data_IF_671312573995
#
_entry.id   IF_671312573995
#
_cell.length_a   1.000
_cell.length_b   1.000
_cell.length_c   1.000
_cell.angle_alpha   90.00
_cell.angle_beta   90.00
_cell.angle_gamma   90.00
#
_symmetry.space_group_name_H-M   'P 1'
#
loop_
_entity.id
_entity.type
_entity.pdbx_description
1 polymer ?
#
# COMPACT_ATOMS: atom_id res chain seq x y z
N UNK A 1 36.43 10.31 -10.83
CA UNK A 1 35.44 9.47 -9.72
C UNK A 1 34.03 9.75 -9.84
N UNK A 2 33.68 9.26 -10.85
CA UNK A 2 32.55 9.01 -11.39
C UNK A 2 31.50 7.94 -11.82
N UNK A 3 30.61 7.46 -12.00
CA UNK A 3 29.86 6.56 -12.28
C UNK A 3 29.91 5.15 -11.48
N UNK A 4 29.02 5.14 -10.64
CA UNK A 4 28.27 3.65 -10.91
C UNK A 4 26.87 3.69 -9.74
N UNK A 5 26.01 3.81 -10.22
CA UNK A 5 24.67 3.51 -9.25
C UNK A 5 23.54 3.74 -11.00
N UNK A 6 23.67 3.29 -11.69
CA UNK A 6 22.17 3.20 -12.32
C UNK A 6 21.53 1.69 -13.19
N UNK A 7 21.10 0.87 -12.01
CA UNK A 7 20.02 0.50 -12.55
C UNK A 7 19.23 0.15 -10.93
N UNK A 8 17.70 -0.39 -11.31
CA UNK A 8 16.73 -0.32 -10.24
C UNK A 8 16.04 1.16 -10.49
N UNK A 9 15.01 1.32 -11.25
CA UNK A 9 13.79 2.30 -11.09
C UNK A 9 12.82 1.50 -11.28
N UNK A 10 11.85 0.97 -10.56
CA UNK A 10 11.02 0.83 -10.32
C UNK A 10 9.83 1.40 -9.49
N UNK A 11 8.80 2.53 -10.30
CA UNK A 11 7.96 3.24 -9.81
C UNK A 11 8.29 4.72 -9.74
N UNK A 12 8.75 5.01 -11.52
CA UNK A 12 8.00 6.96 -11.53
C UNK A 12 6.34 6.53 -12.73
N UNK A 13 5.63 6.03 -12.09
CA UNK A 13 4.31 6.32 -12.96
C UNK A 13 3.21 7.26 -12.22
N UNK A 14 3.75 8.16 -11.93
CA UNK A 14 2.86 9.77 -12.14
C UNK A 14 3.70 11.02 -11.70
N UNK A 15 3.23 11.85 -12.57
CA UNK A 15 4.04 13.15 -12.48
C UNK A 15 4.81 13.19 -13.47
N UNK A 16 4.48 13.11 -14.51
CA UNK A 16 4.61 14.09 -15.93
C UNK A 16 4.81 14.01 -17.01
N UNK A 17 3.48 14.93 -17.59
CA UNK A 17 2.97 14.61 -19.11
C UNK A 17 4.06 15.52 -19.79
N UNK A 18 5.34 15.09 -19.99
CA UNK A 18 6.10 15.61 -21.28
C UNK A 18 6.44 14.51 -22.17
N UNK A 19 5.82 14.67 -23.46
CA UNK A 19 6.21 13.65 -24.60
C UNK A 19 8.18 13.16 -25.06
N UNK A 20 8.76 14.31 -24.66
CA UNK A 20 9.84 14.75 -24.96
C UNK A 20 10.67 13.40 -23.68
N UNK A 21 10.52 12.92 -22.64
CA UNK A 21 11.06 12.26 -21.54
C UNK A 21 10.68 10.77 -21.71
N UNK A 22 9.39 10.14 -22.62
CA UNK A 22 9.22 8.94 -22.53
C UNK A 22 10.08 8.78 -24.08
N UNK A 23 10.69 9.49 -25.01
CA UNK A 23 11.21 8.57 -26.12
C UNK A 23 12.77 8.67 -26.05
N UNK A 24 13.23 9.22 -24.48
CA UNK A 24 14.90 9.03 -24.45
C UNK A 24 14.83 7.54 -23.86
N UNK A 25 13.61 7.32 -22.64
CA UNK A 25 14.05 6.02 -22.09
C UNK A 25 13.68 4.48 -23.01
N UNK A 26 12.56 4.86 -24.03
CA UNK A 26 11.95 3.74 -24.69
C UNK A 26 13.59 3.46 -25.76
N UNK A 27 14.61 4.56 -26.14
CA UNK A 27 15.12 3.56 -27.18
C UNK A 27 16.49 3.13 -26.30
N UNK A 28 16.70 3.29 -25.19
CA UNK A 28 17.99 2.63 -24.09
C UNK A 28 17.59 1.23 -23.46
N UNK A 29 16.35 1.38 -23.26
CA UNK A 29 15.66 -0.01 -22.34
C UNK A 29 15.62 -1.13 -23.30
N UNK A 30 15.83 -0.90 -24.91
CA UNK A 30 15.47 -2.12 -25.93
C UNK A 30 16.53 -3.32 -25.59
N UNK A 31 17.54 -2.69 -25.79
CA UNK A 31 19.01 -3.19 -25.94
C UNK A 31 19.36 -3.95 -24.50
N UNK A 32 19.14 -3.76 -23.41
CA UNK A 32 19.74 -4.58 -22.55
C UNK A 32 18.55 -5.44 -21.25
N UNK A 33 17.08 -5.42 -22.38
CA UNK A 33 15.63 -6.21 -21.72
C UNK A 33 16.43 -7.53 -22.22
N UNK A 34 16.92 -8.07 -22.73
CA UNK A 34 16.77 -9.34 -23.68
C UNK A 34 17.14 -10.50 -23.23
N UNK A 35 17.36 -10.46 -21.84
CA UNK A 35 18.30 -11.58 -21.14
C UNK A 35 17.85 -12.00 -19.59
N UNK A 36 17.06 -11.55 -18.82
CA UNK A 36 16.74 -11.16 -17.17
C UNK A 36 15.04 -11.68 -17.37
N UNK A 37 15.18 -13.48 -16.92
CA UNK A 37 14.31 -13.79 -16.60
C UNK A 37 13.25 -13.08 -15.71
N UNK A 38 12.01 -12.43 -15.94
CA UNK A 38 11.65 -11.65 -14.70
C UNK A 38 10.82 -12.85 -13.14
N UNK A 39 11.30 -12.10 -12.25
CA UNK A 39 10.93 -12.66 -11.13
C UNK A 39 9.98 -13.73 -11.24
N UNK A 40 8.62 -13.10 -11.91
CA UNK A 40 7.49 -14.10 -11.27
C UNK A 40 7.41 -15.22 -12.94
N UNK A 41 7.97 -15.13 -13.00
CA UNK A 41 8.51 -16.60 -14.71
C UNK A 41 9.34 -17.02 -13.66
N UNK A 42 10.31 -17.30 -12.72
CA UNK A 42 10.65 -18.15 -11.68
C UNK A 42 10.37 -18.68 -10.90
N UNK A 43 9.18 -17.88 -10.25
CA UNK A 43 8.11 -18.75 -9.66
C UNK A 43 7.38 -19.15 -9.95
N UNK A 44 6.69 -18.79 -11.19
CA UNK A 44 6.02 -20.02 -11.82
C UNK A 44 6.70 -20.83 -12.59
N UNK A 45 7.77 -21.20 -12.88
CA UNK A 45 8.47 -22.29 -12.97
C UNK A 45 9.04 -23.22 -12.05
N UNK A 46 8.88 -22.85 -10.73
CA UNK A 46 9.24 -23.28 -9.35
C UNK A 46 7.81 -23.99 -9.38
N UNK A 47 7.03 -23.30 -9.04
CA UNK A 47 5.84 -24.05 -8.74
C UNK A 47 4.58 -24.95 -9.34
N UNK A 48 5.68 -24.93 -10.88
CA UNK A 48 5.30 -25.70 -12.27
C UNK A 48 5.82 -27.24 -11.69
N UNK A 49 7.63 -27.52 -11.47
CA UNK A 49 8.46 -28.25 -10.97
C UNK A 49 7.74 -28.64 -9.55
N UNK A 50 7.84 -28.07 -8.68
CA UNK A 50 6.86 -28.64 -7.73
C UNK A 50 5.39 -29.67 -7.51
N UNK A 51 4.93 -28.78 -8.67
CA UNK A 51 3.80 -30.05 -8.96
C UNK A 51 3.66 -30.79 -9.87
N UNK A 52 4.78 -30.99 -10.30
CA UNK A 52 5.68 -32.31 -11.22
C UNK A 52 6.19 -33.21 -10.47
N UNK A 53 6.87 -32.63 -9.48
CA UNK A 53 7.21 -33.38 -8.11
C UNK A 53 6.56 -34.42 -7.49
N UNK A 54 5.46 -33.47 -6.84
CA UNK A 54 4.51 -33.95 -6.22
C UNK A 54 3.44 -35.37 -6.89
N UNK A 55 3.82 -34.74 -8.31
CA UNK A 55 2.88 -36.30 -9.06
C UNK A 55 3.69 -37.34 -9.08
N UNK A 56 5.15 -37.03 -9.30
CA UNK A 56 6.20 -37.82 -9.34
C UNK A 56 6.33 -39.28 -8.03
N UNK A 57 6.32 -38.34 -6.92
CA UNK A 57 6.26 -38.93 -5.59
C UNK A 57 5.00 -39.10 -5.32
N UNK A 58 3.84 -38.95 -5.76
CA UNK A 58 2.61 -39.93 -5.13
C UNK A 58 2.34 -41.15 -6.10
N UNK A 59 2.95 -41.36 -7.48
CA UNK A 59 2.80 -42.18 -7.80
C UNK A 59 3.53 -43.27 -7.69
N UNK A 60 4.88 -42.70 -7.29
CA UNK A 60 6.21 -43.76 -7.09
C UNK A 60 5.30 -44.21 -5.85
N UNK A 61 4.73 -43.76 -4.52
CA UNK A 61 4.50 -44.37 -3.34
C UNK A 61 2.83 -45.20 -3.08
N UNK A 62 2.60 -44.63 -4.55
CA UNK A 62 1.21 -45.74 -4.99
C UNK A 62 1.67 -47.32 -5.39
N UNK A 63 3.25 -47.18 -6.55
CA UNK A 63 3.77 -48.21 -6.79
C UNK A 63 4.25 -48.93 -5.87
N UNK A 64 4.73 -48.38 -4.68
CA UNK A 64 5.12 -48.78 -3.56
C UNK A 64 4.39 -49.73 -2.57
N UNK A 65 3.17 -49.27 -2.93
CA UNK A 65 2.13 -50.00 -1.54
C UNK A 65 1.75 -50.82 -2.40
N UNK A 66 1.61 -50.78 -3.77
CA UNK A 66 1.42 -52.14 -4.80
C UNK A 66 2.79 -53.24 -4.34
N UNK A 67 3.49 -52.67 -4.97
CA UNK A 67 4.46 -53.94 -4.71
C UNK A 67 4.66 -54.63 -3.21
N UNK A 68 4.41 -53.64 -2.38
CA UNK A 68 4.47 -54.33 -0.65
C UNK A 68 3.19 -55.78 -0.92
N UNK A 69 2.44 -54.87 -1.13
CA UNK A 69 1.16 -55.91 -1.21
C UNK A 69 1.41 -57.55 -1.93
N UNK A 70 1.90 -57.01 -3.19
CA UNK A 70 2.49 -58.11 -4.20
C UNK A 70 3.98 -59.13 -3.19
N UNK A 71 4.37 -58.23 -2.55
CA UNK A 71 5.31 -59.59 -1.63
C UNK A 71 4.39 -59.97 -0.06
N UNK A 72 3.86 -59.58 0.04
CA UNK A 72 2.95 -59.80 0.82
C UNK A 72 2.00 -61.38 0.86
N UNK A 73 1.45 -61.28 -0.70
CA UNK A 73 0.85 -62.26 -1.02
C UNK A 73 2.32 -63.29 -1.62
N UNK A 74 2.94 -63.15 -2.01
CA UNK A 74 3.70 -63.79 -2.13
C UNK A 74 4.66 -64.73 -1.16
N UNK A 75 4.68 -63.85 -0.06
CA UNK A 75 5.14 -64.65 1.35
C UNK A 75 3.81 -66.13 1.59
N UNK A 76 2.67 -65.41 1.34
CA UNK A 76 1.53 -66.68 1.47
C UNK A 76 1.22 -67.45 0.62
N UNK A 77 1.73 -67.25 -0.62
CA UNK A 77 1.57 -68.20 -1.55
C UNK A 77 2.82 -69.27 -1.69
N UNK A 78 3.83 -69.06 -1.18
CA UNK A 78 5.05 -69.86 -0.40
C UNK A 78 5.21 -70.31 0.70
N UNK A 79 4.28 -69.66 1.63
CA UNK A 79 3.78 -70.75 3.10
C UNK A 79 2.50 -71.78 2.79
N UNK A 80 1.74 -71.60 1.93
CA UNK A 80 0.49 -72.42 1.66
C UNK A 80 1.11 -73.26 0.59
N UNK A 81 1.95 -73.63 0.11
CA UNK A 81 2.21 -74.35 -1.12
C UNK A 81 1.41 -74.70 -2.66
N UNK A 82 1.14 -72.93 -2.96
CA UNK A 82 0.67 -73.02 -4.28
C UNK A 82 1.47 -73.00 -5.18
N UNK A 83 -0.06 -73.54 -6.34
CA UNK A 83 1.01 -73.71 -7.99
C UNK A 83 1.91 -72.79 -8.24
N UNK A 84 3.25 -73.35 -8.89
CA UNK A 84 4.68 -73.20 -9.08
C UNK A 84 4.46 -71.98 -10.04
N UNK A 85 3.33 -72.00 -11.17
CA UNK A 85 2.96 -70.80 -11.88
C UNK A 85 2.43 -69.46 -11.36
N UNK A 86 1.66 -69.48 -10.48
CA UNK A 86 1.24 -68.83 -9.73
C UNK A 86 2.42 -67.93 -8.97
N UNK A 87 3.08 -68.42 -8.39
CA UNK A 87 4.13 -68.11 -7.78
C UNK A 87 5.50 -67.27 -8.62
N UNK A 88 5.45 -67.68 -9.96
CA UNK A 88 5.86 -67.37 -10.83
C UNK A 88 5.72 -66.25 -11.20
N UNK A 89 3.96 -66.09 -11.44
CA UNK A 89 3.46 -64.69 -12.09
C UNK A 89 3.67 -63.59 -11.34
N UNK A 90 3.73 -64.46 -9.97
CA UNK A 90 3.54 -63.19 -8.84
C UNK A 90 5.17 -62.11 -8.75
N UNK A 91 6.09 -63.25 -9.25
CA UNK A 91 7.58 -62.54 -9.02
C UNK A 91 8.22 -61.78 -10.00
N UNK A 92 7.52 -62.33 -11.24
CA UNK A 92 7.88 -61.05 -12.66
C UNK A 92 6.79 -60.19 -12.00
N UNK A 93 6.09 -59.65 -11.52
CA UNK A 93 5.22 -58.59 -11.54
C UNK A 93 5.86 -58.13 -10.34
N UNK A 94 6.83 -58.68 -9.29
CA UNK A 94 7.06 -57.57 -8.35
C UNK A 94 8.51 -57.03 -9.15
N UNK A 95 8.87 -57.55 -9.85
CA UNK A 95 10.29 -57.26 -10.18
C UNK A 95 9.97 -56.37 -11.58
N UNK A 96 8.36 -56.38 -12.13
CA UNK A 96 7.90 -55.31 -13.34
C UNK A 96 7.75 -53.97 -12.52
N UNK A 97 7.12 -53.72 -11.07
CA UNK A 97 6.78 -52.62 -10.37
C UNK A 97 8.02 -51.94 -9.62
N UNK A 98 9.39 -52.98 -9.20
CA UNK A 98 10.81 -53.22 -9.13
C UNK A 98 11.43 -51.96 -10.32
N UNK A 99 11.37 -52.44 -11.46
CA UNK A 99 11.95 -51.50 -12.54
C UNK A 99 10.85 -50.32 -12.78
N UNK A 100 9.52 -49.96 -12.29
CA UNK A 100 8.84 -48.90 -12.37
C UNK A 100 9.00 -47.80 -11.53
N UNK A 101 9.38 -48.16 -10.25
CA UNK A 101 9.67 -47.39 -9.12
C UNK A 101 11.25 -47.15 -9.25
N UNK A 102 12.26 -47.34 -9.71
CA UNK A 102 13.88 -47.59 -10.32
C UNK A 102 13.24 -45.69 -11.16
N UNK A 103 12.44 -46.50 -12.07
CA UNK A 103 12.17 -45.03 -13.15
C UNK A 103 11.51 -43.63 -12.24
N UNK A 104 11.06 -44.28 -11.33
CA UNK A 104 10.26 -43.11 -10.62
C UNK A 104 11.33 -42.13 -9.45
N UNK A 105 12.49 -43.29 -8.98
CA UNK A 105 13.19 -42.10 -8.78
C UNK A 105 14.08 -41.46 -9.16
N UNK A 106 14.37 -41.78 -10.06
CA UNK A 106 15.26 -41.04 -11.52
C UNK A 106 14.31 -39.90 -11.56
N UNK A 107 12.99 -39.93 -11.78
CA UNK A 107 12.31 -38.60 -12.28
C UNK A 107 12.03 -38.00 -10.93
N UNK A 108 11.92 -38.17 -9.92
CA UNK A 108 12.37 -37.36 -8.76
C UNK A 108 13.56 -36.85 -8.32
N UNK A 109 14.48 -38.03 -8.60
CA UNK A 109 15.79 -36.79 -8.19
C UNK A 109 16.36 -35.91 -9.67
N UNK A 110 15.82 -36.14 -10.64
CA UNK A 110 15.73 -34.94 -12.12
C UNK A 110 15.02 -33.95 -11.98
N UNK A 111 13.67 -34.11 -11.29
CA UNK A 111 12.85 -32.68 -11.05
C UNK A 111 12.81 -32.39 -9.92
N UNK A 112 13.94 -33.04 -8.57
CA UNK A 112 14.00 -32.32 -7.34
C UNK A 112 15.44 -31.24 -8.06
N UNK A 113 16.24 -32.02 -8.34
CA UNK A 113 17.53 -31.22 -9.11
C UNK A 113 17.21 -29.90 -9.62
N UNK A 114 16.59 -30.51 -10.95
CA UNK A 114 15.78 -28.89 -11.45
C UNK A 114 15.16 -27.72 -10.82
N UNK A 115 14.67 -28.27 -9.61
CA UNK A 115 14.13 -27.40 -8.54
C UNK A 115 15.35 -26.31 -8.07
N UNK A 116 16.10 -27.43 -7.40
CA UNK A 116 17.61 -26.60 -6.89
C UNK A 116 18.26 -25.83 -7.56
N UNK A 117 18.33 -26.18 -9.07
CA UNK A 117 18.87 -25.05 -10.11
C UNK A 117 17.91 -23.53 -10.08
N UNK A 118 16.79 -24.15 -10.05
CA UNK A 118 15.76 -22.65 -10.62
C UNK A 118 15.96 -22.17 -8.93
N UNK A 119 16.45 -22.57 -7.78
CA UNK A 119 16.10 -21.51 -6.70
C UNK A 119 17.66 -20.78 -6.72
N UNK A 120 18.65 -22.12 -6.52
CA UNK A 120 20.35 -21.26 -6.75
C UNK A 120 20.70 -20.29 -7.77
N UNK A 121 20.00 -20.49 -9.10
CA UNK A 121 20.55 -20.16 -10.30
C UNK A 121 19.76 -19.00 -10.50
N UNK A 122 18.53 -18.91 -10.46
CA UNK A 122 17.27 -17.52 -10.84
C UNK A 122 17.41 -17.22 -9.70
N UNK A 123 16.23 -17.69 -8.65
CA UNK A 123 15.51 -17.27 -7.42
C UNK A 123 16.39 -16.15 -6.49
N UNK A 124 17.82 -16.85 -5.77
CA UNK A 124 18.63 -15.99 -5.11
C UNK A 124 19.33 -15.39 -5.63
N UNK A 125 19.28 -14.22 -6.72
CA UNK A 125 19.94 -13.48 -7.62
C UNK A 125 19.01 -12.42 -7.57
N UNK A 126 17.87 -13.18 -7.50
CA UNK A 126 16.66 -12.16 -7.85
C UNK A 126 16.14 -11.48 -6.66
N UNK A 127 16.05 -11.74 -5.53
CA UNK A 127 16.06 -11.63 -4.01
C UNK A 127 16.76 -10.79 -3.66
N UNK A 128 18.53 -11.22 -3.80
CA UNK A 128 19.67 -10.04 -3.86
C UNK A 128 19.27 -9.17 -4.59
N UNK A 129 18.55 -9.01 -5.53
CA UNK A 129 18.75 -7.92 -6.38
C UNK A 129 17.15 -7.01 -5.85
N UNK A 130 16.56 -7.94 -5.45
CA UNK A 130 14.93 -7.34 -4.84
C UNK A 130 15.28 -6.26 -3.24
N UNK A 131 15.95 -7.16 -2.80
CA UNK A 131 15.99 -6.78 -0.92
C UNK A 131 17.20 -5.56 -1.27
N UNK A 132 18.23 -5.17 -2.49
CA UNK A 132 19.31 -4.13 -3.00
C UNK A 132 18.04 -2.93 -3.48
N UNK A 133 17.38 -3.37 -4.61
CA UNK A 133 16.41 -2.21 -4.72
C UNK A 133 15.65 -1.78 -3.52
N UNK A 134 14.87 -2.71 -2.50
CA UNK A 134 14.16 -1.79 -1.46
C UNK A 134 14.90 -1.24 -0.54
N UNK A 135 16.03 -1.51 -0.41
CA UNK A 135 17.24 -0.91 0.52
C UNK A 135 17.49 0.44 -0.09
N UNK A 136 17.60 0.96 -1.51
CA UNK A 136 18.01 2.01 -2.79
C UNK A 136 16.32 2.74 -2.08
N UNK A 137 15.16 2.26 -2.62
CA UNK A 137 14.16 2.78 -2.87
C UNK A 137 14.40 3.44 -0.93
N UNK A 138 14.41 2.69 0.12
CA UNK A 138 13.60 3.06 1.57
C UNK A 138 14.13 4.27 1.81
N UNK A 139 15.87 4.30 1.36
CA UNK A 139 16.84 5.61 1.36
C UNK A 139 16.22 6.38 0.80
N UNK A 140 16.14 6.32 -0.38
CA UNK A 140 15.63 7.60 -1.46
C UNK A 140 14.11 7.97 -0.56
N UNK A 141 13.53 7.34 -0.32
CA UNK A 141 12.17 7.83 0.34
C UNK A 141 12.45 8.40 1.95
N UNK A 142 13.38 7.99 2.41
CA UNK A 142 13.94 9.05 3.42
C UNK A 142 14.23 10.18 3.00
N UNK A 143 15.14 10.15 2.31
CA UNK A 143 15.79 11.56 1.84
C UNK A 143 14.79 12.68 1.46
N UNK A 144 13.78 11.98 0.58
CA UNK A 144 12.34 12.83 0.21
C UNK A 144 11.30 13.19 1.50
N UNK A 145 11.74 12.25 2.41
CA UNK A 145 9.98 12.69 3.44
C UNK A 145 11.28 13.83 4.13
N UNK A 146 12.79 13.77 4.50
CA UNK A 146 13.49 14.87 5.17
C UNK A 146 12.71 16.27 4.44
N UNK A 147 13.13 16.74 3.17
CA UNK A 147 13.18 17.43 2.31
C UNK A 147 11.65 17.80 3.01
N UNK A 148 10.74 16.94 2.98
CA UNK A 148 9.11 17.20 2.78
C UNK A 148 9.04 17.98 4.15
N UNK A 149 9.76 17.23 5.12
CA UNK A 149 9.36 17.44 6.56
C UNK A 149 9.90 18.93 7.26
N UNK A 150 11.22 19.43 6.48
CA UNK A 150 11.63 20.51 6.32
C UNK A 150 10.74 21.99 5.87
N UNK A 151 10.21 21.49 4.90
CA UNK A 151 9.10 22.35 4.03
C UNK A 151 8.10 22.60 4.87
N UNK A 152 6.95 21.38 5.03
CA UNK A 152 5.83 21.26 6.30
C UNK A 152 6.27 22.20 7.74
N UNK A 153 7.55 22.17 7.63
CA UNK A 153 8.03 22.71 9.05
C UNK A 153 7.85 24.52 9.21
N UNK A 154 7.87 25.14 7.78
CA UNK A 154 8.14 26.28 7.61
C UNK A 154 6.36 27.15 7.33
N UNK A 155 5.47 25.59 7.67
CA UNK A 155 4.13 26.35 7.77
C UNK A 155 3.99 27.29 9.49
N UNK A 156 4.67 26.60 9.95
CA UNK A 156 4.77 27.55 11.60
C UNK A 156 4.74 28.68 11.51
N UNK A 157 5.40 29.81 10.27
CA UNK A 157 5.55 31.12 9.47
C UNK A 157 4.47 31.61 9.65
N UNK A 158 3.65 30.78 8.38
CA UNK A 158 2.00 31.23 8.25
C UNK A 158 1.34 31.69 9.27
N UNK A 159 1.54 32.92 9.38
CA UNK A 159 0.89 33.64 10.55
C UNK A 159 -0.34 34.72 9.96
N UNK A 160 -1.40 34.30 9.28
CA UNK A 160 -2.72 35.05 8.73
C UNK A 160 -3.98 34.97 9.50
N UNK A 161 -3.65 36.12 10.94
CA UNK A 161 -4.80 36.09 11.67
C UNK A 161 -6.08 36.88 11.24
N UNK A 162 -5.82 37.35 10.54
CA UNK A 162 -6.85 38.54 9.61
C UNK A 162 -7.32 38.31 8.45
N UNK A 163 -7.64 36.74 7.76
CA UNK A 163 -7.94 36.51 6.23
C UNK A 163 -9.24 36.33 6.60
N UNK A 164 -9.96 37.62 5.94
CA UNK A 164 -11.12 38.01 6.24
C UNK A 164 -12.05 36.87 5.28
N UNK A 165 -10.98 36.57 4.11
CA UNK A 165 -11.29 35.99 2.39
C UNK A 165 -12.16 34.81 2.83
N UNK A 166 -13.18 34.76 3.17
CA UNK A 166 -14.24 33.13 2.68
C UNK A 166 -13.83 32.31 2.03
N UNK A 167 -14.19 31.08 2.47
CA UNK A 167 -13.89 29.75 1.57
C UNK A 167 -14.82 29.54 0.58
N UNK A 168 -13.81 29.87 -0.56
CA UNK A 168 -14.34 29.60 -2.07
C UNK A 168 -14.69 28.23 -2.50
N UNK A 169 -15.16 28.19 -3.19
CA UNK A 169 -15.87 26.87 -4.09
C UNK A 169 -14.52 25.79 -4.11
N UNK A 170 -13.41 27.10 -4.76
CA UNK A 170 -12.21 26.43 -5.19
C UNK A 170 -11.62 25.59 -3.90
N UNK A 171 -11.21 26.57 -2.94
CA UNK A 171 -10.55 26.07 -1.60
C UNK A 171 -11.61 24.86 -0.91
N UNK A 172 -12.92 24.68 -0.97
CA UNK A 172 -13.52 22.95 -0.79
C UNK A 172 -13.06 22.06 -1.88
N UNK A 173 -12.99 22.45 -3.29
CA UNK A 173 -13.11 21.57 -4.20
C UNK A 173 -11.47 20.98 -3.51
N UNK A 174 -10.09 21.80 -3.28
CA UNK A 174 -8.85 21.61 -2.80
C UNK A 174 -8.97 20.95 -2.00
N UNK A 175 -9.70 21.01 -0.98
CA UNK A 175 -9.84 20.20 0.66
C UNK A 175 -10.27 18.60 -0.11
N UNK A 176 -11.10 18.66 -0.42
CA UNK A 176 -11.77 17.46 -1.19
C UNK A 176 -10.81 16.75 -1.97
N UNK A 177 -10.08 17.23 -2.43
CA UNK A 177 -8.83 16.43 -2.51
C UNK A 177 -7.71 16.00 -2.31
N UNK A 178 -7.16 17.21 -1.33
CA UNK A 178 -6.31 16.19 -0.64
C UNK A 178 -7.17 14.91 0.29
N UNK A 179 -8.43 15.31 0.54
CA UNK A 179 -8.51 14.09 1.38
C UNK A 179 -8.35 12.88 1.11
N UNK A 180 -8.87 12.94 -0.40
CA UNK A 180 -8.85 11.56 -1.35
C UNK A 180 -7.24 11.09 -1.30
N UNK A 181 -6.59 12.19 -1.75
CA UNK A 181 -5.70 11.35 -1.80
C UNK A 181 -4.46 11.11 -0.85
N UNK A 182 -4.76 12.00 0.62
CA UNK A 182 -4.44 10.96 1.91
C UNK A 182 -5.04 9.50 1.64
N UNK A 183 -6.33 9.39 1.48
CA UNK A 183 -7.03 8.17 1.71
C UNK A 183 -5.87 7.05 0.89
N UNK A 184 -5.88 7.59 -0.55
CA UNK A 184 -5.03 6.98 -1.24
C UNK A 184 -4.26 6.40 -0.70
N UNK A 185 -2.98 7.25 -0.55
CA UNK A 185 -2.39 7.30 0.54
C UNK A 185 -1.62 6.08 1.57
N UNK A 186 -2.75 6.54 2.15
CA UNK A 186 -2.98 5.55 3.60
C UNK A 186 -3.38 4.12 2.83
N UNK A 187 -4.50 3.93 2.04
CA UNK A 187 -4.47 2.82 1.16
C UNK A 187 -3.02 1.71 0.91
N UNK A 188 -2.40 2.58 -0.02
CA UNK A 188 -1.51 2.34 -0.69
C UNK A 188 -0.10 1.86 0.23
N UNK A 189 -0.11 2.23 1.21
CA UNK A 189 1.19 2.22 2.04
C UNK A 189 1.00 1.10 2.75
N UNK A 190 -0.48 0.89 3.36
CA UNK A 190 -1.08 -0.24 3.93
C UNK A 190 -0.92 -1.90 3.07
N UNK A 191 -1.10 -1.26 2.00
CA UNK A 191 -0.93 -2.45 0.63
C UNK A 191 0.30 -2.66 0.42
N UNK A 192 1.38 -2.02 0.30
CA UNK A 192 2.82 -2.05 -0.08
C UNK A 192 3.51 -2.54 1.26
N UNK A 193 3.14 -2.29 2.49
CA UNK A 193 3.58 -3.03 3.80
C UNK A 193 2.99 -4.39 3.55
N UNK A 194 2.57 -4.62 3.75
CA UNK A 194 0.87 -6.00 3.32
C UNK A 194 1.64 -6.70 2.37
N UNK A 195 1.89 -6.34 1.48
CA UNK A 195 2.44 -7.04 0.28
C UNK A 195 4.09 -7.28 -0.05
N UNK A 196 4.71 -6.72 0.95
CA UNK A 196 5.82 -7.17 0.99
C UNK A 196 6.26 -8.20 2.23
N UNK A 197 5.78 -8.22 3.60
CA UNK A 197 5.17 -9.12 4.10
C UNK A 197 4.93 -10.69 4.19
N UNK A 198 3.59 -10.61 3.19
CA UNK A 198 3.23 -11.78 2.71
C UNK A 198 4.32 -12.47 1.58
N UNK A 199 4.42 -11.85 1.13
CA UNK A 199 5.61 -12.21 0.07
C UNK A 199 6.96 -12.89 0.38
N UNK A 200 7.36 -12.29 1.56
CA UNK A 200 8.76 -12.82 2.01
C UNK A 200 7.86 -14.34 2.89
N UNK A 201 6.77 -14.10 3.64
CA UNK A 201 6.78 -15.10 4.56
C UNK A 201 6.41 -16.39 3.42
N UNK A 202 5.33 -16.11 2.58
CA UNK A 202 5.41 -17.00 1.36
C UNK A 202 6.79 -18.07 0.95
N UNK A 203 7.99 -17.06 0.62
CA UNK A 203 8.78 -17.51 0.46
C UNK A 203 9.62 -18.36 1.16
N UNK A 204 10.15 -17.77 2.70
CA UNK A 204 10.52 -18.30 3.26
C UNK A 204 9.86 -19.52 4.35
N UNK A 205 8.58 -19.76 4.08
CA UNK A 205 7.71 -20.79 4.40
C UNK A 205 7.93 -21.87 3.03
N UNK A 206 7.93 -22.03 1.87
CA UNK A 206 8.16 -22.62 1.07
C UNK A 206 9.44 -23.19 1.16
N UNK A 207 10.97 -22.07 1.30
CA UNK A 207 12.31 -22.77 1.71
C UNK A 207 12.09 -23.83 2.82
N UNK A 208 11.36 -23.22 3.81
CA UNK A 208 11.53 -24.37 4.66
C UNK A 208 10.87 -25.77 4.20
N UNK A 209 9.93 -25.59 4.19
CA UNK A 209 9.25 -26.96 3.61
C UNK A 209 10.27 -27.70 2.68
N UNK A 210 10.72 -27.18 1.68
CA UNK A 210 11.60 -27.76 0.77
C UNK A 210 12.88 -27.89 1.04
N UNK A 211 13.79 -27.63 2.08
CA UNK A 211 14.92 -27.47 2.87
C UNK A 211 14.54 -28.85 4.27
N UNK A 212 13.90 -28.38 4.94
CA UNK A 212 14.04 -29.15 6.29
C UNK A 212 13.00 -30.12 6.29
N UNK A 213 12.13 -30.70 5.40
CA UNK A 213 11.37 -32.24 5.28
C UNK A 213 11.85 -33.46 5.07
N UNK A 214 12.62 -34.28 6.97
CA UNK A 214 12.56 -35.52 6.50
C UNK A 214 14.29 -35.81 7.04
N UNK A 215 14.84 -35.17 7.90
CA UNK A 215 16.14 -35.54 8.36
C UNK A 215 15.50 -36.19 9.67
N UNK A 216 15.78 -37.60 9.92
CA UNK A 216 15.53 -38.95 10.71
C UNK A 216 16.38 -38.87 11.74
N UNK A 217 17.65 -38.50 11.35
CA UNK A 217 19.03 -38.20 12.03
C UNK A 217 19.40 -36.96 12.66
N UNK A 218 19.57 -36.62 13.99
CA UNK A 218 19.24 -35.31 14.74
C UNK A 218 21.51 -34.92 14.41
N UNK A 219 21.93 -35.76 14.08
CA UNK A 219 23.46 -35.56 13.64
C UNK A 219 23.74 -35.10 11.86
N UNK A 220 23.13 -34.99 11.44
CA UNK A 220 22.97 -34.20 10.03
C UNK A 220 22.32 -33.00 9.75
N UNK A 221 22.18 -32.22 11.18
CA UNK A 221 22.04 -31.25 10.93
C UNK A 221 23.18 -30.25 10.46
N UNK A 222 23.78 -30.63 9.81
CA UNK A 222 25.20 -30.26 9.20
C UNK A 222 25.22 -29.87 7.68
N UNK A 223 24.02 -29.94 7.07
CA UNK A 223 23.56 -29.10 5.57
C UNK A 223 23.28 -28.20 5.99
N UNK A 224 24.40 -26.87 5.97
CA UNK A 224 24.63 -25.80 5.10
C UNK A 224 23.56 -25.13 5.06
N UNK A 225 23.34 -24.20 6.32
CA UNK A 225 22.17 -23.41 6.68
C UNK A 225 22.54 -22.71 5.10
N UNK A 226 20.79 -22.89 4.23
CA UNK A 226 20.77 -22.22 2.91
C UNK A 226 21.27 -21.28 2.75
N UNK A 227 22.15 -20.36 2.10
CA UNK A 227 22.54 -18.93 1.73
C UNK A 227 20.98 -17.80 1.72
N UNK A 228 20.33 -18.72 1.09
CA UNK A 228 18.56 -18.21 0.51
C UNK A 228 17.75 -18.04 1.53
N UNK A 229 17.81 -18.68 2.54
CA UNK A 229 16.95 -19.40 3.69
C UNK A 229 17.38 -18.23 4.56
N UNK A 230 18.40 -17.91 5.03
CA UNK A 230 19.52 -17.57 5.88
C UNK A 230 18.76 -15.58 5.40
N UNK A 231 19.21 -15.36 4.23
CA UNK A 231 18.39 -14.04 3.56
C UNK A 231 16.73 -13.69 3.61
N UNK A 232 15.78 -14.58 3.48
CA UNK A 232 15.20 -14.86 3.45
C UNK A 232 14.28 -14.31 5.29
N UNK A 233 14.67 -15.29 5.90
CA UNK A 233 14.34 -15.59 7.63
C UNK A 233 15.11 -14.03 8.34
N UNK A 234 16.14 -13.27 7.48
CA UNK A 234 16.55 -12.49 8.19
C UNK A 234 15.30 -10.98 7.57
N UNK A 235 15.31 -11.21 6.44
CA UNK A 235 14.73 -10.36 5.39
C UNK A 235 12.59 -10.29 6.64
N UNK A 236 12.53 -11.48 6.76
CA UNK A 236 11.10 -11.72 7.06
C UNK A 236 11.29 -11.03 8.56
N UNK A 237 12.40 -11.25 10.07
CA UNK A 237 12.35 -10.83 10.61
C UNK A 237 12.48 -9.30 10.49
N UNK A 238 13.24 -8.85 9.70
CA UNK A 238 13.34 -7.27 9.47
C UNK A 238 12.10 -6.71 8.99
N UNK A 239 11.37 -7.09 8.44
CA UNK A 239 9.74 -6.56 8.10
C UNK A 239 9.41 -6.92 9.09
N UNK A 240 9.41 -7.63 9.84
CA UNK A 240 8.27 -8.08 11.59
C UNK A 240 8.39 -6.75 12.18
N UNK A 241 9.75 -6.17 12.32
CA UNK A 241 10.35 -5.08 13.66
C UNK A 241 10.08 -4.00 13.09
N UNK A 242 9.70 -3.62 11.65
CA UNK A 242 9.16 -1.99 11.13
C UNK A 242 7.93 -1.95 12.15
N UNK A 243 8.10 -0.51 11.99
CA UNK A 243 6.64 0.29 12.98
C UNK A 243 5.72 0.59 11.77
N UNK A 244 5.31 -0.07 11.35
CA UNK A 244 4.38 0.17 9.85
C UNK A 244 3.22 0.58 10.64
N UNK A 245 2.57 -0.01 11.61
CA UNK A 245 1.41 1.02 12.14
C UNK A 245 1.45 2.03 13.25
N UNK A 246 2.63 2.68 13.33
CA UNK A 246 2.94 3.93 13.88
C UNK A 246 2.46 4.95 12.66
N UNK A 247 3.44 4.00 11.24
CA UNK A 247 3.16 5.48 10.60
C UNK A 247 1.60 5.23 9.65
N UNK A 248 1.11 4.58 9.74
CA UNK A 248 -0.03 4.47 9.10
C UNK A 248 -0.93 4.72 10.38
N UNK A 249 -0.81 5.04 11.63
CA UNK A 249 -1.96 5.38 12.38
C UNK A 249 -1.49 6.85 12.25
N UNK A 250 -0.14 7.36 11.59
CA UNK A 250 0.01 8.77 11.44
C UNK A 250 -0.69 9.64 10.41
N UNK A 251 -0.75 8.80 9.15
CA UNK A 251 -1.10 9.22 7.98
C UNK A 251 -2.60 9.33 8.47
N UNK A 252 -3.43 8.25 9.00
CA UNK A 252 -4.98 8.26 9.59
C UNK A 252 -5.21 9.24 10.51
N UNK A 253 -4.52 9.30 11.34
CA UNK A 253 -4.62 10.89 12.19
C UNK A 253 -4.86 12.02 11.34
N UNK A 254 -3.83 12.09 10.06
CA UNK A 254 -3.82 13.22 9.59
C UNK A 254 -5.07 12.93 8.46
N UNK A 255 -5.42 12.32 7.89
CA UNK A 255 -6.69 12.36 7.67
C UNK A 255 -7.91 12.53 8.24
N UNK A 256 -7.81 11.79 9.35
CA UNK A 256 -9.11 12.39 10.26
C UNK A 256 -9.31 13.73 10.51
N UNK A 257 -7.92 14.62 10.58
CA UNK A 257 -7.85 16.01 10.90
C UNK A 257 -8.41 16.74 9.43
N UNK A 258 -7.97 15.98 8.37
CA UNK A 258 -8.73 16.73 7.06
C UNK A 258 -10.32 16.69 6.85
N UNK A 259 -10.59 15.53 6.90
CA UNK A 259 -12.39 15.73 6.82
C UNK A 259 -12.76 15.85 7.94
N UNK A 260 -12.49 16.59 9.29
CA UNK A 260 -13.25 17.67 9.96
C UNK A 260 -12.74 18.58 9.12
N UNK A 261 -12.04 20.01 8.76
CA UNK A 261 -12.16 20.71 7.93
C UNK A 261 -13.38 20.53 6.76
N UNK A 262 -13.27 19.42 5.76
CA UNK A 262 -14.04 19.24 4.89
C UNK A 262 -15.50 19.37 5.48
N UNK A 263 -16.29 18.80 6.85
CA UNK A 263 -17.12 19.02 7.69
C UNK A 263 -17.57 20.00 7.49
N UNK A 264 -16.16 21.10 8.44
CA UNK A 264 -16.47 22.39 8.67
C UNK A 264 -17.07 23.31 7.93
N UNK A 265 -16.74 23.49 6.52
CA UNK A 265 -16.75 24.00 5.19
C UNK A 265 -17.90 23.67 4.46
N UNK A 266 -18.52 22.14 4.82
CA UNK A 266 -19.84 21.72 4.37
C UNK A 266 -20.64 23.04 5.28
N UNK A 267 -20.57 23.03 7.01
CA UNK A 267 -21.50 23.55 7.70
C UNK A 267 -21.37 25.52 6.81
N UNK A 268 -20.27 26.06 6.92
CA UNK A 268 -20.02 27.39 6.73
C UNK A 268 -20.62 27.28 5.22
N UNK A 269 -20.50 26.34 4.46
CA UNK A 269 -21.45 26.76 3.10
C UNK A 269 -23.11 26.95 3.27
N UNK A 270 -23.31 26.08 4.10
CA UNK A 270 -24.56 25.87 4.54
C UNK A 270 -25.30 27.37 4.73
N UNK A 271 -24.30 27.69 5.79
CA UNK A 271 -24.58 29.17 6.74
C UNK A 271 -24.79 30.34 5.33
N UNK A 272 -23.45 30.12 4.59
CA UNK A 272 -23.19 31.02 3.31
C UNK A 272 -24.84 31.41 2.31
N UNK A 273 -25.43 30.02 1.98
CA UNK A 273 -26.71 29.62 1.47
C UNK A 273 -28.00 30.56 2.78
N UNK A 274 -27.97 30.12 3.40
CA UNK A 274 -28.72 31.23 4.26
C UNK A 274 -28.72 32.30 4.21
N UNK A 275 -27.78 33.07 4.47
CA UNK A 275 -27.61 34.50 4.88
C UNK A 275 -28.26 35.00 3.41
N UNK A 276 -27.01 34.68 1.97
CA UNK A 276 -27.46 35.02 0.94
C UNK A 276 -28.54 35.23 0.55
N UNK A 277 -29.93 33.56 1.09
CA UNK A 277 -31.19 33.64 0.66
C UNK A 277 -31.88 35.34 1.92
N UNK A 278 -31.57 35.11 2.63
CA UNK A 278 -32.31 35.97 3.64
C UNK A 278 -31.44 37.61 2.83
N UNK A 279 -30.64 37.99 2.21
CA UNK A 279 -29.83 39.15 1.72
C UNK A 279 -30.91 39.11 0.36
N UNK A 280 -31.21 38.19 -0.30
CA UNK A 280 -32.20 38.37 -1.59
C UNK A 280 -33.55 39.16 -1.04
N UNK A 281 -33.98 38.07 -0.01
CA UNK A 281 -34.82 38.59 0.29
C UNK A 281 -35.60 39.98 0.75
N UNK A 282 -34.36 40.24 1.53
CA UNK A 282 -34.47 41.61 2.19
C UNK A 282 -34.38 42.48 0.82
N UNK A 283 -33.45 42.47 -0.17
CA UNK A 283 -33.01 43.19 -1.08
C UNK A 283 -34.65 43.66 -2.12
N UNK A 284 -35.05 42.32 -2.63
CA UNK A 284 -36.49 42.43 -3.37
C UNK A 284 -37.78 43.02 -2.22
N UNK A 285 -37.70 42.87 -1.05
CA UNK A 285 -38.62 43.45 -0.38
C UNK A 285 -38.47 45.15 0.03
N UNK A 286 -37.11 45.46 0.33
CA UNK A 286 -36.35 46.89 0.10
C UNK A 286 -37.00 47.60 -1.34
N UNK A 287 -36.79 47.02 -2.28
CA UNK A 287 -37.14 46.83 -3.79
C UNK A 287 -38.55 48.06 -4.04
N UNK A 288 -39.38 46.74 -3.11
CA UNK A 288 -40.89 47.44 -3.28
C UNK A 288 -41.85 48.38 -2.63
N UNK A 289 -40.43 47.99 -1.47
CA UNK A 289 -40.47 49.20 -0.52
C UNK A 289 -40.79 50.52 -1.00
N UNK A 290 -39.27 50.91 -1.86
CA UNK A 290 -38.78 52.34 -2.62
C UNK A 290 -40.13 52.18 -3.56
N UNK A 291 -40.70 51.33 -4.24
CA UNK A 291 -41.21 51.41 -5.04
C UNK A 291 -43.04 52.16 -4.85
N UNK A 292 -43.15 51.27 -3.64
CA UNK A 292 -44.29 51.84 -2.87
C UNK A 292 -44.35 53.29 -2.29
N UNK A 293 -42.91 53.28 -1.94
CA UNK A 293 -42.92 54.87 -1.27
C UNK A 293 -42.83 55.93 -2.53
N UNK A 294 -42.40 55.58 -3.70
CA UNK A 294 -42.26 56.47 -4.88
C UNK A 294 -44.05 56.84 -4.96
N UNK A 295 -44.85 55.44 -5.45
CA UNK A 295 -46.15 55.87 -5.76
C UNK A 295 -46.61 56.81 -4.06
N UNK A 296 -47.06 56.79 -3.26
CA UNK A 296 -47.49 57.53 -2.40
C UNK A 296 -47.18 59.11 -2.24
N UNK A 297 -45.68 59.22 -2.21
CA UNK A 297 -45.41 60.66 -2.37
C UNK A 297 -45.41 61.58 -1.22
N UNK A 298 -44.98 62.41 -0.64
CA UNK A 298 -44.62 63.66 0.16
C UNK A 298 -45.76 64.00 0.86
N UNK A 299 -46.90 63.85 -0.32
CA UNK A 299 -48.13 64.70 -0.02
C UNK A 299 -49.81 64.22 -0.26
N UNK A 300 -49.41 62.78 0.35
CA UNK A 300 -50.66 62.30 0.76
C UNK A 300 -51.48 62.10 2.01
N UNK A 301 -51.41 63.78 2.12
CA UNK A 301 -52.13 63.83 4.04
C UNK A 301 -52.84 65.28 3.67
N UNK A 302 -53.62 65.85 3.01
CA UNK A 302 -54.90 66.30 3.78
C UNK A 302 -56.43 65.22 3.61
N UNK A 303 -56.87 65.07 4.56
CA UNK A 303 -58.20 64.50 4.23
C UNK A 303 -58.44 63.77 5.56
N UNK A 304 -58.84 64.41 6.80
CA UNK A 304 -59.22 64.46 8.26
C UNK A 304 -60.66 63.04 8.12
N UNK A 305 -60.01 61.71 9.54
CA UNK A 305 -60.89 60.78 9.50
C UNK A 305 -60.29 59.57 10.45
N UNK A 306 -60.67 60.02 11.62
CA UNK A 306 -60.18 59.44 12.71
C UNK A 306 -60.67 58.09 12.50
N UNK A 307 -59.68 57.28 12.16
CA UNK A 307 -60.26 55.48 12.48
C UNK A 307 -59.10 54.61 11.72
N UNK A 308 -57.62 54.43 12.55
CA UNK A 308 -57.10 52.98 12.95
C UNK A 308 -57.31 52.41 11.06
N UNK A 309 -55.85 52.73 10.75
CA UNK A 309 -54.63 51.08 10.38
C UNK A 309 -53.54 51.85 10.37
N UNK A 310 -52.20 50.98 10.17
CA UNK A 310 -51.01 51.68 10.02
C UNK A 310 -51.05 51.73 8.10
N UNK A 311 -50.45 53.15 7.93
CA UNK A 311 -50.71 52.73 6.32
C UNK A 311 -49.73 51.70 6.18
N UNK A 312 -50.38 51.20 4.83
CA UNK A 312 -49.90 50.48 4.00
C UNK A 312 -47.84 50.15 4.15
N UNK A 313 -47.74 51.59 3.94
CA UNK A 313 -45.86 51.85 3.99
C UNK A 313 -45.67 51.49 5.18
N UNK A 314 -45.92 51.71 6.33
CA UNK A 314 -45.45 51.55 7.53
C UNK A 314 -45.76 50.06 7.86
N UNK A 315 -46.64 49.26 7.46
CA UNK A 315 -46.51 47.74 7.95
C UNK A 315 -45.61 47.35 6.79
N UNK A 316 -45.25 47.71 5.69
CA UNK A 316 -43.90 47.38 4.78
C UNK A 316 -42.82 47.41 4.92
N UNK A 317 -42.80 48.68 5.71
CA UNK A 317 -41.56 49.28 6.50
C UNK A 317 -41.02 48.59 7.81
N UNK A 318 -41.76 48.14 8.47
CA UNK A 318 -41.59 46.90 9.64
C UNK A 318 -41.16 46.00 9.19
N UNK A 319 -41.93 45.03 8.11
CA UNK A 319 -41.40 44.17 7.41
C UNK A 319 -40.19 44.25 6.67
N UNK A 320 -39.25 45.16 6.28
CA UNK A 320 -38.25 45.55 5.78
C UNK A 320 -37.22 45.55 7.00
N UNK A 321 -37.63 46.41 7.96
CA UNK A 321 -36.88 46.46 9.57
C UNK A 321 -36.54 44.99 9.86
N UNK A 322 -37.80 44.23 9.64
CA UNK A 322 -37.52 43.30 10.65
C UNK A 322 -36.49 41.87 9.55
N UNK A 323 -36.19 41.62 8.52
CA UNK A 323 -36.11 41.61 7.58
C UNK A 323 -34.47 42.10 7.09
N UNK A 324 -34.12 43.24 7.55
CA UNK A 324 -32.87 43.75 7.75
C UNK A 324 -31.88 43.10 9.41
N UNK A 325 -32.90 42.85 10.54
CA UNK A 325 -32.46 42.77 11.43
C UNK A 325 -31.96 40.86 11.09
N UNK A 326 -32.75 40.08 10.69
CA UNK A 326 -32.72 39.34 10.37
C UNK A 326 -31.17 38.71 8.97
N UNK A 327 -30.77 39.45 8.81
CA UNK A 327 -30.27 39.12 7.45
C UNK A 327 -28.86 39.62 7.97
N UNK A 328 -28.81 40.64 9.00
CA UNK A 328 -27.63 40.93 9.92
C UNK A 328 -27.23 39.80 10.61
N UNK A 329 -27.87 39.48 11.37
CA UNK A 329 -27.63 38.19 12.27
C UNK A 329 -27.47 36.83 11.33
N UNK A 330 -28.20 36.33 10.83
CA UNK A 330 -27.24 35.50 9.47
C UNK A 330 -25.74 35.31 8.67
N UNK A 331 -25.78 36.76 8.54
CA UNK A 331 -24.30 37.18 7.76
C UNK A 331 -23.23 37.09 8.89
N UNK A 332 -23.23 37.41 10.51
CA UNK A 332 -22.66 37.62 11.73
C UNK A 332 -22.58 35.87 12.17
N UNK A 333 -23.26 35.52 11.80
CA UNK A 333 -23.24 33.82 11.95
C UNK A 333 -22.44 33.22 10.98
N UNK A 334 -21.93 33.37 9.85
CA UNK A 334 -21.73 32.76 8.84
C UNK A 334 -20.21 33.58 8.84
N UNK A 335 -20.10 34.77 8.84
CA UNK A 335 -18.63 35.40 9.17
C UNK A 335 -18.15 34.96 10.49
N UNK A 336 -18.94 34.76 11.63
CA UNK A 336 -18.04 33.67 12.83
C UNK A 336 -17.99 31.87 12.38
N UNK A 337 -18.81 31.50 11.39
CA UNK A 337 -18.37 30.37 10.91
C UNK A 337 -17.02 30.48 9.94
N UNK A 338 -17.09 31.02 9.05
CA UNK A 338 -15.72 31.78 8.05
C UNK A 338 -14.62 31.47 8.99
N UNK A 339 -14.22 32.87 10.51
CA UNK A 339 -13.05 32.87 11.00
C UNK A 339 -12.97 31.53 11.56
N UNK A 340 -13.87 30.41 12.06
CA UNK A 340 -13.87 29.34 12.57
C UNK A 340 -12.81 28.30 11.45
N UNK A 341 -13.76 28.06 10.68
CA UNK A 341 -13.68 27.66 8.91
C UNK A 341 -11.52 27.74 9.46
N UNK A 342 -11.52 29.07 8.99
CA UNK A 342 -10.07 29.49 8.78
C UNK A 342 -8.53 29.40 9.80
N UNK A 343 -9.38 29.45 11.02
CA UNK A 343 -8.51 29.40 12.13
C UNK A 343 -7.85 27.27 12.44
N UNK A 344 -9.65 26.86 12.49
CA UNK A 344 -9.17 25.21 12.15
C UNK A 344 -8.25 24.46 11.17
N UNK A 345 -8.41 25.31 9.48
CA UNK A 345 -7.61 24.71 8.24
C UNK A 345 -6.32 25.22 8.85
N UNK A 346 -6.23 25.94 9.49
CA UNK A 346 -4.31 26.49 9.53
C UNK A 346 -4.09 26.04 10.66
N UNK A 347 -4.64 25.88 11.70
CA UNK A 347 -4.02 25.15 12.45
C UNK A 347 -4.03 23.70 12.58
N UNK A 348 -4.78 23.13 11.45
CA UNK A 348 -4.60 21.57 11.33
C UNK A 348 -3.69 21.22 10.54
N UNK A 349 -3.30 21.96 9.53
CA UNK A 349 -2.03 22.01 8.91
C UNK A 349 -1.01 22.21 8.90
N UNK A 350 -0.78 23.42 10.19
CA UNK A 350 0.37 23.46 10.90
C UNK A 350 0.89 22.05 11.91
N UNK A 351 -0.06 21.56 12.71
CA UNK A 351 0.32 20.56 13.52
C UNK A 351 0.06 19.06 12.20
N UNK A 352 -0.85 18.79 11.56
CA UNK A 352 -0.98 17.76 10.68
C UNK A 352 0.31 17.60 10.19
N UNK A 353 0.59 18.20 9.14
CA UNK A 353 1.68 18.28 8.24
C UNK A 353 3.07 17.68 8.61
N UNK A 354 3.82 18.33 9.56
CA UNK A 354 4.52 18.39 10.61
C UNK A 354 4.83 16.47 11.18
N UNK A 355 3.44 16.41 11.71
CA UNK A 355 3.85 15.13 12.50
C UNK A 355 3.55 13.87 11.60
N UNK A 356 2.64 14.19 10.40
CA UNK A 356 2.66 13.04 9.52
C UNK A 356 4.04 12.49 9.12
N UNK A 357 4.68 13.78 8.36
CA UNK A 357 5.76 13.43 8.14
C UNK A 357 7.00 13.42 8.54
N UNK A 358 7.17 13.79 10.01
CA UNK A 358 7.78 12.98 10.93
C UNK A 358 7.96 11.57 10.99
N UNK A 359 6.62 11.24 11.12
CA UNK A 359 6.23 9.79 11.46
C UNK A 359 6.82 9.16 9.97
N UNK A 360 6.89 9.41 8.82
CA UNK A 360 6.70 8.78 7.74
C UNK A 360 8.96 8.98 7.44
N UNK A 361 9.00 9.93 7.86
CA UNK A 361 10.88 10.19 8.00
C UNK A 361 11.07 9.30 9.04
N UNK A 362 10.85 9.30 10.18
CA UNK A 362 11.15 7.85 10.82
C UNK A 362 11.23 6.53 10.69
N UNK A 363 10.05 6.00 9.81
CA UNK A 363 9.40 4.88 9.01
C UNK A 363 10.37 4.37 8.49
N UNK A 364 10.72 5.60 7.40
CA UNK A 364 11.84 5.29 5.70
C UNK A 364 13.36 4.80 6.66
N UNK A 365 13.65 5.47 7.53
CA UNK A 365 14.73 5.42 8.44
C UNK A 365 14.63 4.04 8.68
N UNK A 366 13.79 3.81 9.94
CA UNK A 366 14.20 2.47 9.96
C UNK A 366 13.87 1.49 8.78
N UNK A 367 13.33 1.78 7.88
CA UNK A 367 12.94 0.47 6.69
C UNK A 367 14.28 0.51 5.96
N UNK A 368 14.96 1.46 5.87
CA UNK A 368 15.86 1.94 4.99
C UNK A 368 17.42 1.35 5.80
N UNK A 369 17.59 1.03 7.25
CA UNK A 369 18.31 0.38 7.92
C UNK A 369 18.20 -1.40 8.20
N UNK A 370 17.22 -1.50 7.89
CA UNK A 370 16.38 -2.72 8.18
C UNK A 370 17.01 -3.35 6.84
N UNK A 371 16.37 -2.92 6.07
CA UNK A 371 17.32 -3.68 4.53
C UNK A 371 18.31 -3.53 3.96
N UNK A 372 19.25 -2.35 4.90
CA UNK A 372 20.78 -2.25 4.40
C UNK A 372 21.86 -3.13 5.57
N UNK A 373 20.54 -3.65 6.64
CA UNK A 373 20.75 -4.54 7.78
C UNK A 373 21.43 -6.14 6.92
N UNK A 374 20.08 -6.62 6.65
CA UNK A 374 19.61 -7.67 5.40
C UNK A 374 20.42 -8.00 4.33
N UNK A 375 21.05 -6.27 3.78
CA UNK A 375 22.04 -7.02 2.35
C UNK A 375 23.14 -7.18 2.76
N UNK A 376 23.46 -6.95 3.81
CA UNK A 376 25.63 -6.56 4.59
C UNK A 376 25.21 -7.82 5.02
N UNK A 377 24.47 -8.36 5.89
CA UNK A 377 24.43 -9.99 6.49
C UNK A 377 24.71 -11.14 5.57
N UNK A 378 24.05 -10.96 4.19
CA UNK A 378 24.25 -11.81 3.28
C UNK A 378 26.01 -11.61 2.60
N UNK A 379 26.35 -10.37 2.52
CA UNK A 379 28.36 -9.90 1.89
C UNK A 379 28.76 -10.65 2.99
N UNK A 380 28.66 -10.34 4.25
CA UNK A 380 29.65 -10.99 5.71
C UNK A 380 29.49 -12.13 5.55
N UNK A 381 28.39 -13.15 5.40
CA UNK A 381 28.13 -14.48 5.21
C UNK A 381 29.38 -15.19 3.76
N UNK A 382 28.81 -14.59 2.43
CA UNK A 382 29.48 -14.44 1.67
C UNK A 382 31.07 -14.84 1.75
N UNK A 383 31.73 -13.68 2.95
CA UNK A 383 33.16 -13.84 2.62
C UNK A 383 33.38 -14.55 3.31
N UNK A 384 32.67 -14.95 4.59
CA UNK A 384 33.39 -15.96 5.79
C UNK A 384 33.39 -17.22 5.02
N UNK A 385 32.48 -17.85 4.25
CA UNK A 385 32.36 -19.22 3.58
C UNK A 385 33.80 -18.99 2.52
N UNK A 386 33.72 -17.65 1.59
CA UNK A 386 35.51 -17.91 1.10
C UNK A 386 36.33 -18.06 1.84
N UNK A 387 36.75 -16.87 2.77
CA UNK A 387 37.82 -17.44 3.72
C UNK A 387 37.87 -19.18 3.89
N UNK A 388 36.86 -19.67 4.72
CA UNK A 388 37.35 -21.00 4.73
C UNK A 388 37.17 -22.17 3.63
N UNK A 389 36.75 -21.64 2.81
CA UNK A 389 36.85 -22.86 1.19
C UNK A 389 38.61 -22.43 0.38
N UNK A 390 39.13 -21.04 1.02
CA UNK A 390 40.61 -20.96 0.93
C UNK A 390 41.62 -21.70 1.64
N UNK A 391 40.82 -22.06 2.88
CA UNK A 391 42.12 -22.69 3.97
C UNK A 391 41.69 -24.00 4.19
N UNK A 392 41.07 -25.03 3.36
CA UNK A 392 40.84 -26.17 3.14
C UNK A 392 41.57 -26.59 2.04
#
# INVERSE_FOLDING_TARGET
MSSYCKSFSPLIRSWSSSPRAAALTSFRDSQEEMSRVSHSCTIEKLYAWEKKLYLEVKNCERTRQEKEKRQSLLRRQEANGVDYFKVLKNKREIERLESKLMVYCQAIETTSTEIVRLREAELFPQLLDLVNGLMCMWRGMYECHQVQTHIVQQLQYLNNPSSTIPTSELHRQATLQLEAEIENWYSAFCNLIKSQRDYIHAITGWLRLSLFQYQHDPFERNHQNSEIYGLCEEWQLALDRVPDKVASEGIKSFLTVIHAIVIQQAAEHKLKKRSDSVFKELEKRSKELRSLERKYGPYSSEGYGDNASRSPVMEKKAKVDGLKTKAEEEKTKYEKSSGITRAMTLNNLQTGFPNVFQAMTGFSSVCAQAFSAVYSHQRTSNISLNFNKMLT
#
